data_IF_362939502992
#
_entry.id   IF_362939502992
#
_cell.length_a   1.000
_cell.length_b   1.000
_cell.length_c   1.000
_cell.angle_alpha   90.00
_cell.angle_beta   90.00
_cell.angle_gamma   90.00
#
_symmetry.space_group_name_H-M   'P 1'
#
loop_
_entity.id
_entity.type
_entity.pdbx_description
1 polymer ?
#
# COMPACT_ATOMS: atom_id res chain seq x y z
N UNK A 1 -50.92 -10.13 10.39
CA UNK A 1 -49.92 -10.35 10.60
C UNK A 1 -48.97 -9.61 8.80
N UNK A 2 -48.01 -8.82 9.26
CA UNK A 2 -46.95 -8.10 8.01
C UNK A 2 -46.01 -8.77 8.02
N UNK A 3 -45.65 -9.01 6.78
CA UNK A 3 -44.22 -9.72 6.64
C UNK A 3 -43.38 -8.86 6.83
N UNK A 4 -42.51 -9.64 7.82
CA UNK A 4 -40.99 -9.17 8.26
C UNK A 4 -40.13 -8.93 6.37
N UNK A 5 -39.66 -7.98 5.70
CA UNK A 5 -38.70 -8.20 5.10
C UNK A 5 -37.38 -8.75 5.15
N UNK A 6 -37.18 -9.77 4.54
CA UNK A 6 -35.73 -9.98 4.36
C UNK A 6 -35.07 -9.57 4.22
N UNK A 7 -34.24 -8.30 5.32
CA UNK A 7 -33.00 -7.43 4.59
C UNK A 7 -32.23 -8.51 3.99
N UNK A 8 -31.86 -8.76 2.94
CA UNK A 8 -30.73 -8.80 2.32
C UNK A 8 -29.80 -8.30 2.04
N UNK A 9 -28.60 -8.98 3.43
CA UNK A 9 -27.32 -7.92 3.69
C UNK A 9 -27.08 -7.96 2.17
N UNK A 10 -26.29 -7.09 1.18
CA UNK A 10 -25.47 -6.95 0.47
C UNK A 10 -24.62 -7.65 0.66
N UNK A 11 -23.92 -8.82 -0.38
CA UNK A 11 -22.84 -8.94 -0.11
C UNK A 11 -21.71 -7.76 -0.38
N UNK A 12 -20.42 -8.05 0.02
CA UNK A 12 -19.74 -7.54 0.22
C UNK A 12 -18.98 -7.63 -1.13
N UNK A 13 -18.55 -6.22 -1.34
CA UNK A 13 -18.13 -5.78 -2.57
C UNK A 13 -16.20 -6.65 -2.61
N UNK A 14 -16.08 -7.89 -2.54
CA UNK A 14 -14.60 -8.49 -2.99
C UNK A 14 -14.21 -8.35 -3.98
N UNK A 15 -12.40 -8.43 -4.40
CA UNK A 15 -12.00 -8.98 -5.71
C UNK A 15 -10.58 -9.46 -5.13
N UNK A 16 -9.82 -9.88 -6.25
CA UNK A 16 -8.68 -10.41 -6.03
C UNK A 16 -7.86 -10.33 -7.25
N UNK A 17 -6.54 -9.65 -6.66
CA UNK A 17 -5.43 -9.34 -7.83
C UNK A 17 -4.71 -9.96 -7.24
N UNK A 18 -4.31 -10.41 -8.73
CA UNK A 18 -2.72 -11.47 -8.91
C UNK A 18 -1.39 -10.80 -9.21
N UNK A 19 -0.41 -11.16 -8.29
CA UNK A 19 1.02 -10.67 -8.81
C UNK A 19 2.44 -11.91 -8.97
N UNK A 20 3.03 -11.57 -9.63
CA UNK A 20 4.38 -12.55 -9.89
C UNK A 20 5.30 -11.86 -9.01
N UNK A 21 5.53 -13.35 -7.67
CA UNK A 21 6.59 -12.56 -6.53
C UNK A 21 7.66 -12.45 -7.16
N UNK A 22 8.04 -13.27 -8.35
CA UNK A 22 9.27 -12.84 -9.02
C UNK A 22 9.51 -11.15 -8.98
N UNK A 23 8.40 -10.69 -9.94
CA UNK A 23 8.75 -9.43 -9.94
C UNK A 23 8.18 -7.99 -8.75
N UNK A 24 7.07 -8.14 -8.13
CA UNK A 24 6.18 -7.94 -6.91
C UNK A 24 7.18 -7.99 -5.88
N UNK A 25 7.71 -6.69 -5.08
CA UNK A 25 7.91 -6.92 -3.81
C UNK A 25 6.28 -7.19 -3.09
N UNK A 26 7.14 -7.78 -1.85
CA UNK A 26 5.77 -8.15 -0.68
C UNK A 26 5.74 -6.89 0.03
N UNK A 27 6.92 -5.76 0.30
CA UNK A 27 6.88 -4.66 1.09
C UNK A 27 5.99 -3.54 0.17
N UNK A 28 6.25 -3.94 -1.44
CA UNK A 28 4.84 -2.28 -1.80
C UNK A 28 3.79 -2.88 -1.78
N UNK A 29 3.44 -4.46 -1.71
CA UNK A 29 2.06 -4.57 -1.57
C UNK A 29 1.63 -4.61 -0.27
N UNK A 30 2.46 -4.88 0.86
CA UNK A 30 2.15 -4.39 2.22
C UNK A 30 1.79 -2.71 2.47
N UNK A 31 2.80 -1.47 1.67
CA UNK A 31 2.11 -0.59 1.86
C UNK A 31 1.40 -0.31 1.00
N UNK A 32 0.82 -0.75 -0.65
CA UNK A 32 -0.32 -0.30 -1.01
C UNK A 32 -1.94 -0.79 0.12
N UNK A 33 -1.55 -1.90 0.56
CA UNK A 33 -2.39 -2.48 1.45
C UNK A 33 -2.99 -1.68 2.91
N UNK A 34 -1.43 -0.99 3.39
CA UNK A 34 -1.56 -0.03 4.28
C UNK A 34 -2.41 1.48 4.48
N UNK A 35 -2.11 1.82 2.70
CA UNK A 35 -2.50 3.04 2.07
C UNK A 35 -4.21 2.90 1.65
N UNK A 36 -4.50 1.59 1.71
CA UNK A 36 -5.86 0.99 1.44
C UNK A 36 -6.90 1.34 2.45
N UNK A 37 -6.02 1.17 3.59
CA UNK A 37 -7.12 1.54 4.98
C UNK A 37 -7.89 2.43 5.06
N UNK A 38 -9.53 2.01 5.62
CA UNK A 38 -10.17 3.43 5.54
C UNK A 38 -11.39 3.10 3.88
N UNK A 39 -10.58 2.02 2.85
CA UNK A 39 -11.94 2.00 1.82
C UNK A 39 -11.71 0.56 1.47
N UNK A 40 -10.82 -0.33 1.88
CA UNK A 40 -10.98 -2.11 2.16
C UNK A 40 -10.19 -2.30 2.93
N UNK A 41 -10.19 -3.88 3.25
CA UNK A 41 -8.77 -4.59 3.39
C UNK A 41 -8.37 -5.22 2.65
N UNK A 42 -6.92 -5.61 3.07
CA UNK A 42 -6.44 -6.42 1.78
C UNK A 42 -5.99 -7.50 2.37
N UNK A 43 -5.75 -8.38 2.46
CA UNK A 43 -4.76 -10.10 2.27
C UNK A 43 -4.10 -9.98 1.44
N UNK A 44 -2.79 -10.20 1.59
CA UNK A 44 -1.55 -10.39 0.95
C UNK A 44 -1.72 -12.37 1.04
N UNK A 45 -1.85 -12.96 0.66
CA UNK A 45 -0.90 -14.44 0.38
C UNK A 45 0.05 -14.70 -0.51
N UNK A 46 0.76 -15.60 -0.24
CA UNK A 46 1.75 -16.04 -0.96
C UNK A 46 1.50 -17.80 -1.52
N UNK A 47 0.67 -17.59 -2.66
CA UNK A 47 0.20 -19.04 -3.25
C UNK A 47 1.45 -19.61 -4.67
N UNK A 48 2.16 -20.46 -4.42
CA UNK A 48 3.65 -20.61 -5.16
C UNK A 48 4.30 -19.23 -5.62
N UNK A 49 4.25 -19.54 -7.00
CA UNK A 49 5.29 -18.03 -7.60
C UNK A 49 4.14 -17.03 -7.33
N UNK A 50 3.03 -16.45 -6.87
CA UNK A 50 1.97 -15.34 -7.04
C UNK A 50 1.87 -14.98 -5.61
N UNK A 51 1.62 -13.84 -6.19
CA UNK A 51 1.27 -12.84 -4.76
C UNK A 51 -0.09 -12.87 -4.85
N UNK A 52 -1.65 -13.24 -3.85
CA UNK A 52 -2.89 -13.29 -3.94
C UNK A 52 -3.37 -11.77 -3.09
N UNK A 53 -3.50 -10.82 -3.95
CA UNK A 53 -4.18 -9.66 -2.62
C UNK A 53 -5.69 -10.11 -2.88
N UNK A 54 -6.45 -9.81 -1.46
CA UNK A 54 -7.74 -10.23 -1.72
C UNK A 54 -8.21 -9.21 -0.70
N UNK A 55 -8.76 -7.95 -1.59
CA UNK A 55 -9.44 -6.72 -1.49
C UNK A 55 -10.92 -6.94 -0.94
N UNK A 56 -11.26 -6.76 -0.10
CA UNK A 56 -12.80 -6.70 0.22
C UNK A 56 -13.08 -5.00 1.11
N UNK A 57 -14.11 -4.34 0.45
CA UNK A 57 -14.65 -3.36 0.46
C UNK A 57 -15.13 -2.95 1.74
N UNK A 58 -14.48 -1.91 2.33
CA UNK A 58 -15.03 -1.93 3.51
C UNK A 58 -16.29 -0.57 3.93
N UNK A 59 -16.85 -0.10 4.55
CA UNK A 59 -18.02 1.17 4.54
C UNK A 59 -18.00 1.47 5.93
N UNK A 60 -17.08 1.83 6.60
CA UNK A 60 -17.14 2.76 7.76
C UNK A 60 -17.73 3.82 7.74
N UNK A 61 -17.84 4.68 6.93
CA UNK A 61 -18.76 6.13 6.35
C UNK A 61 -19.51 5.80 5.73
N UNK A 62 -20.93 4.92 5.48
CA UNK A 62 -22.06 4.63 4.93
C UNK A 62 -21.86 5.32 3.50
N UNK A 63 -20.52 6.13 2.74
CA UNK A 63 -20.25 6.24 1.40
C UNK A 63 -20.58 5.29 0.48
N UNK A 64 -21.11 5.26 -0.97
CA UNK A 64 -21.16 4.69 -1.76
C UNK A 64 -19.93 3.53 -1.52
N UNK A 65 -20.25 2.36 -1.59
CA UNK A 65 -19.29 1.17 -1.60
C UNK A 65 -18.49 1.06 -2.82
N UNK A 66 -17.13 0.94 -3.19
CA UNK A 66 -16.56 1.03 -4.52
C UNK A 66 -17.13 -0.20 -5.51
N UNK A 67 -17.20 -0.26 -6.53
CA UNK A 67 -17.47 -1.21 -7.41
C UNK A 67 -16.18 -2.37 -6.95
N UNK A 68 -16.26 -3.61 -7.79
CA UNK A 68 -15.03 -4.50 -7.40
C UNK A 68 -13.82 -3.99 -8.37
N UNK A 69 -13.99 -3.17 -9.74
CA UNK A 69 -13.39 -2.62 -10.94
C UNK A 69 -12.60 -1.39 -10.28
N UNK A 70 -13.30 -0.69 -9.61
CA UNK A 70 -12.90 0.77 -8.90
C UNK A 70 -11.51 0.51 -8.15
N UNK A 71 -12.50 -0.59 -6.86
CA UNK A 71 -11.40 -1.14 -5.86
C UNK A 71 -10.15 -1.89 -6.55
N UNK A 72 -9.95 -2.58 -7.15
CA UNK A 72 -8.97 -2.93 -7.84
C UNK A 72 -8.01 -2.10 -8.73
N UNK A 73 -8.96 -0.98 -9.75
CA UNK A 73 -7.92 -0.23 -9.88
C UNK A 73 -6.95 0.73 -8.98
N UNK A 74 -7.60 1.22 -7.83
CA UNK A 74 -7.45 1.76 -6.79
C UNK A 74 -5.92 1.08 -6.41
N UNK A 75 -6.09 -0.15 -5.96
CA UNK A 75 -4.93 -0.78 -5.36
C UNK A 75 -3.99 -0.72 -6.16
N UNK A 76 -4.13 -1.21 -7.36
CA UNK A 76 -3.24 -1.39 -8.22
C UNK A 76 -2.34 0.16 -9.13
N UNK A 77 -3.08 1.25 -8.78
CA UNK A 77 -2.39 2.58 -9.00
C UNK A 77 -1.46 3.09 -7.37
N UNK A 78 -1.85 2.13 -6.07
CA UNK A 78 -1.00 2.32 -4.98
C UNK A 78 -0.10 1.53 -5.31
N UNK A 79 0.04 0.31 -5.50
CA UNK A 79 1.29 -0.51 -5.52
C UNK A 79 2.00 0.16 -6.69
N UNK A 80 1.87 0.49 -8.05
CA UNK A 80 2.54 1.03 -9.18
C UNK A 80 3.10 2.42 -8.24
N UNK A 81 2.45 3.13 -7.36
CA UNK A 81 3.01 4.56 -6.47
C UNK A 81 4.58 4.11 -5.63
N UNK A 82 4.12 2.90 -4.82
CA UNK A 82 4.93 2.05 -3.72
C UNK A 82 5.98 1.49 -4.84
N UNK A 83 6.27 1.04 -5.65
CA UNK A 83 6.66 0.46 -7.03
C UNK A 83 8.27 1.84 -7.18
N UNK A 84 7.59 2.38 -7.84
CA UNK A 84 8.00 3.72 -8.29
C UNK A 84 8.71 4.48 -7.19
N UNK A 85 8.01 4.41 -6.01
CA UNK A 85 8.97 5.22 -4.66
C UNK A 85 9.96 4.13 -4.17
N UNK A 86 9.92 2.47 -4.40
CA UNK A 86 11.09 1.71 -3.86
C UNK A 86 12.24 2.38 -5.15
N UNK A 87 12.07 2.11 -6.28
CA UNK A 87 12.82 2.96 -7.11
C UNK A 87 13.51 3.87 -7.15
N UNK A 88 13.01 4.65 -6.41
CA UNK A 88 13.10 6.22 -6.24
C UNK A 88 13.98 6.15 -5.18
N UNK A 89 13.47 5.75 -4.43
CA UNK A 89 14.71 5.47 -2.91
C UNK A 89 16.01 4.23 -2.95
N UNK A 90 16.04 3.60 -3.74
CA UNK A 90 17.31 2.87 -4.44
C UNK A 90 17.89 3.85 -5.40
N UNK A 91 17.54 4.31 -6.69
CA UNK A 91 18.67 5.38 -6.91
C UNK A 91 19.26 6.24 -6.43
N UNK A 92 18.06 6.94 -5.23
CA UNK A 92 18.83 8.02 -4.68
C UNK A 92 19.94 8.35 -3.18
N UNK A 93 20.07 6.69 -3.12
CA UNK A 93 20.56 6.22 -1.73
C UNK A 93 22.22 7.22 -1.71
N UNK A 94 22.84 7.07 -2.73
CA UNK A 94 24.17 7.50 -3.06
C UNK A 94 24.33 8.83 -2.64
N UNK A 95 23.16 9.90 -3.58
CA UNK A 95 23.08 11.11 -3.38
C UNK A 95 22.60 11.52 -1.85
N UNK A 96 21.86 10.68 -1.00
CA UNK A 96 21.14 10.90 0.16
C UNK A 96 22.11 10.38 1.30
N UNK A 97 23.29 9.90 1.21
CA UNK A 97 24.02 8.95 1.62
C UNK A 97 25.32 9.95 2.04
N UNK A 98 25.65 11.05 0.26
CA UNK A 98 26.91 12.00 0.43
C UNK A 98 26.22 12.87 1.08
N UNK A 99 24.96 13.40 1.20
CA UNK A 99 24.12 14.77 1.48
C UNK A 99 24.20 14.77 3.19
N UNK A 100 23.92 13.42 3.81
CA UNK A 100 24.35 13.17 5.30
C UNK A 100 25.40 12.90 5.75
N UNK A 101 26.33 12.39 4.62
CA UNK A 101 27.90 12.76 5.36
C UNK A 101 28.41 13.72 5.30
N UNK A 102 27.72 15.01 4.33
CA UNK A 102 28.22 16.34 4.45
C UNK A 102 27.78 16.99 5.36
N UNK A 103 26.29 16.99 5.98
CA UNK A 103 25.89 17.34 6.75
C UNK A 103 26.12 17.21 8.35
N UNK A 104 26.11 15.73 8.71
CA UNK A 104 27.39 15.14 9.82
C UNK A 104 28.53 15.69 10.14
N UNK A 105 29.64 15.83 9.45
CA UNK A 105 30.81 16.40 8.78
C UNK A 105 31.12 17.29 9.38
N UNK A 106 29.90 18.18 8.83
CA UNK A 106 29.88 20.12 9.30
C UNK A 106 30.02 19.96 10.37
N UNK A 107 28.79 19.50 11.01
CA UNK A 107 28.12 19.79 12.20
C UNK A 107 29.30 19.42 13.59
N UNK A 108 30.10 18.05 12.71
CA UNK A 108 31.33 17.99 13.85
C UNK A 108 32.39 18.43 14.00
N UNK A 109 33.07 19.24 12.77
CA UNK A 109 33.87 20.49 12.32
C UNK A 109 33.24 21.82 13.59
N UNK A 110 32.09 21.85 13.33
CA UNK A 110 31.56 23.51 13.87
C UNK A 110 31.81 22.66 15.56
N UNK A 111 31.34 21.57 16.42
CA UNK A 111 31.96 21.13 17.74
C UNK A 111 33.12 21.69 18.08
N UNK A 112 34.12 21.52 17.14
CA UNK A 112 36.04 21.39 17.53
C UNK A 112 36.45 22.60 17.56
N UNK A 113 35.32 23.79 16.73
CA UNK A 113 36.01 25.38 16.98
C UNK A 113 35.56 25.89 17.89
N UNK A 114 34.65 25.07 19.19
CA UNK A 114 33.81 25.90 20.40
C UNK A 114 34.60 25.37 21.58
N UNK A 115 35.78 24.58 21.71
CA UNK A 115 35.95 24.61 22.55
C UNK A 115 38.00 24.87 22.86
#
# INVERSE_FOLDING_TARGET
>A
MLPVAKISAASPVEVAVDFDSSIQSLSALDAAAYRLIGTATCQVERVGDRYVCRLVASNPQKRAVPSSDELKERFLNLVTDENLRARVAEKTEGVRNVILALAFGALAANQNDTG
#
